data_IF_701102826512
#
_entry.id   IF_701102826512
#
_cell.length_a   1.000
_cell.length_b   1.000
_cell.length_c   1.000
_cell.angle_alpha   90.00
_cell.angle_beta   90.00
_cell.angle_gamma   90.00
#
_symmetry.space_group_name_H-M   'P 1'
#
loop_
_entity.id
_entity.type
_entity.pdbx_description
1 polymer ?
#
# COMPACT_ATOMS: atom_id res chain seq x y z
N UNK A 1 -10.61 -11.82 -9.78
CA UNK A 1 -10.99 -10.64 -9.05
C UNK A 1 -9.54 -9.77 -8.19
N UNK A 2 -9.06 -10.08 -7.57
CA UNK A 2 -8.04 -9.59 -6.65
C UNK A 2 -6.51 -9.04 -7.13
N UNK A 3 -6.07 -9.92 -8.75
CA UNK A 3 -5.03 -9.65 -9.63
C UNK A 3 -5.19 -8.46 -10.27
N UNK A 4 -6.68 -8.32 -10.92
CA UNK A 4 -7.28 -7.28 -11.40
C UNK A 4 -7.07 -6.16 -10.94
N UNK A 5 -7.50 -6.39 -9.45
CA UNK A 5 -7.21 -4.79 -8.39
C UNK A 5 -5.82 -4.01 -8.22
N UNK A 6 -5.34 -4.94 -8.47
CA UNK A 6 -3.70 -4.92 -8.03
C UNK A 6 -2.60 -4.41 -8.87
N UNK A 7 -3.36 -4.85 -10.34
CA UNK A 7 -2.62 -4.35 -11.64
C UNK A 7 -3.18 -2.93 -11.36
N UNK A 8 -4.57 -2.81 -11.25
CA UNK A 8 -5.42 -0.85 -11.44
C UNK A 8 -4.48 0.01 -10.38
N UNK A 9 -4.14 -0.73 -9.25
CA UNK A 9 -3.69 -0.13 -8.06
C UNK A 9 -1.84 0.62 -8.55
N UNK A 10 -1.43 -0.53 -9.24
CA UNK A 10 -0.05 -0.11 -9.53
C UNK A 10 0.04 0.94 -10.96
N UNK A 11 -1.29 0.83 -12.17
CA UNK A 11 -1.42 1.76 -13.02
C UNK A 11 -1.60 3.12 -12.37
N UNK A 12 -2.03 2.89 -11.29
CA UNK A 12 -3.18 4.16 -10.77
C UNK A 12 -1.56 4.92 -9.80
N UNK A 13 -0.75 4.17 -9.36
CA UNK A 13 0.37 4.40 -8.56
C UNK A 13 1.34 5.08 -9.76
N UNK A 14 1.74 4.69 -10.77
CA UNK A 14 2.63 4.78 -12.22
C UNK A 14 2.03 6.02 -12.71
N UNK A 15 1.04 6.75 -13.09
CA UNK A 15 0.06 7.63 -13.52
C UNK A 15 0.41 8.68 -12.60
N UNK A 16 -0.56 8.57 -11.18
CA UNK A 16 0.36 9.61 -10.63
C UNK A 16 1.57 9.75 -10.21
N UNK A 17 2.72 8.82 -9.94
CA UNK A 17 4.04 9.44 -10.38
C UNK A 17 4.57 10.30 -11.26
N UNK A 18 4.09 9.67 -12.32
CA UNK A 18 4.72 10.22 -14.10
C UNK A 18 3.77 12.18 -14.09
N UNK A 19 2.58 12.37 -13.35
CA UNK A 19 1.86 13.40 -13.04
C UNK A 19 3.26 14.55 -11.96
N UNK A 20 3.69 13.67 -11.53
CA UNK A 20 4.80 14.58 -10.21
C UNK A 20 3.77 14.60 -8.84
N UNK A 21 2.78 13.89 -8.83
CA UNK A 21 1.67 13.61 -6.97
C UNK A 21 2.25 12.13 -6.44
N UNK A 22 3.50 12.32 -6.09
CA UNK A 22 4.17 11.41 -5.49
C UNK A 22 3.35 10.81 -4.05
N UNK A 23 2.94 11.55 -3.78
CA UNK A 23 1.98 11.59 -2.34
C UNK A 23 0.80 10.42 -2.89
N UNK A 24 0.36 10.79 -4.40
CA UNK A 24 -0.87 9.84 -4.37
C UNK A 24 -0.34 8.73 -4.89
N UNK A 25 0.82 8.28 -5.67
CA UNK A 25 1.31 7.53 -5.92
C UNK A 25 2.17 6.16 -4.44
N UNK A 26 2.23 7.24 -3.54
CA UNK A 26 2.38 6.62 -2.42
C UNK A 26 1.07 5.62 -1.70
N UNK A 27 0.16 6.30 -1.98
CA UNK A 27 -1.44 6.11 -1.25
C UNK A 27 -1.47 4.91 -1.97
N UNK A 28 -1.42 4.65 -2.66
CA UNK A 28 -1.78 3.61 -4.06
C UNK A 28 -0.96 2.48 -3.90
N UNK A 29 0.67 2.82 -3.81
CA UNK A 29 1.27 2.01 -2.99
C UNK A 29 0.83 1.30 -2.16
N UNK A 30 0.76 2.13 -1.06
CA UNK A 30 0.37 1.76 0.56
C UNK A 30 -1.16 0.46 0.51
N UNK A 31 -2.04 0.99 -0.08
CA UNK A 31 -2.92 0.20 -0.64
C UNK A 31 -2.93 -1.05 -1.18
N UNK A 32 -2.34 -0.80 -2.13
CA UNK A 32 -1.79 -2.62 -2.65
C UNK A 32 -1.12 -3.19 -2.00
N UNK A 33 -0.11 -2.84 -1.27
CA UNK A 33 0.20 -3.51 -0.02
C UNK A 33 0.09 -4.40 1.22
N UNK A 34 -1.41 -3.60 1.96
CA UNK A 34 -2.26 -3.84 2.42
C UNK A 34 -3.45 -5.04 1.46
N UNK A 35 -3.45 -4.89 0.56
CA UNK A 35 -4.24 -5.91 0.12
C UNK A 35 -3.50 -7.20 -0.32
N UNK A 36 -1.98 -7.17 -0.82
CA UNK A 36 -1.87 -8.42 -1.14
C UNK A 36 -1.04 -9.16 0.17
N UNK A 37 -0.73 -8.15 1.14
CA UNK A 37 -0.30 -8.56 2.75
C UNK A 37 -1.04 -9.57 3.12
N UNK A 38 -2.52 -8.77 3.39
CA UNK A 38 -3.87 -9.59 3.89
C UNK A 38 -4.08 -10.97 3.15
N UNK A 39 -4.12 -10.82 1.94
CA UNK A 39 -3.96 -12.19 0.97
C UNK A 39 -3.22 -13.29 1.57
N UNK A 40 -1.75 -12.82 1.48
CA UNK A 40 -0.75 -13.99 2.03
C UNK A 40 -0.86 -14.17 3.63
N UNK A 41 -1.19 -13.77 4.38
CA UNK A 41 -1.66 -13.66 5.53
C UNK A 41 -2.53 -14.37 5.83
N UNK A 42 -4.10 -14.68 5.16
CA UNK A 42 -5.27 -15.61 5.33
C UNK A 42 -5.11 -16.74 4.69
N UNK A 43 -3.74 -16.81 3.82
CA UNK A 43 -3.35 -18.08 2.98
C UNK A 43 -2.05 -19.30 4.14
N UNK A 44 -1.50 -18.06 5.18
CA UNK A 44 -1.01 -19.01 6.43
C UNK A 44 -1.77 -19.21 7.32
N UNK A 45 -3.04 -18.55 7.25
CA UNK A 45 -3.86 -18.77 8.63
C UNK A 45 -3.44 -18.34 9.71
N UNK A 46 -3.02 -16.76 9.20
CA UNK A 46 -2.13 -15.77 10.56
C UNK A 46 -2.99 -15.47 11.80
N UNK A 47 -3.17 -15.55 12.63
CA UNK A 47 -3.69 -14.55 13.99
C UNK A 47 -3.96 -13.18 13.21
N UNK A 48 -5.09 -13.03 13.73
CA UNK A 48 -5.98 -11.47 13.62
C UNK A 48 -4.73 -10.47 14.48
N UNK A 49 -4.36 -10.54 15.15
CA UNK A 49 -3.72 -9.67 15.40
C UNK A 49 -2.11 -9.62 14.55
N UNK A 50 -1.64 -10.02 14.23
CA UNK A 50 -0.49 -10.11 12.77
C UNK A 50 -1.05 -9.21 11.54
N UNK A 51 -2.18 -9.49 11.22
CA UNK A 51 -3.01 -8.61 10.45
C UNK A 51 -3.20 -6.81 11.14
N UNK A 52 -3.91 -6.98 11.94
CA UNK A 52 -3.21 -5.38 13.02
C UNK A 52 -2.24 -5.16 12.56
N UNK A 53 -1.24 -6.00 13.06
CA UNK A 53 0.02 -5.50 13.04
C UNK A 53 0.58 -4.94 11.61
N UNK A 54 0.59 -5.88 10.64
CA UNK A 54 0.97 -5.41 9.47
C UNK A 54 0.06 -3.93 8.76
N UNK A 55 -0.84 -3.71 9.46
CA UNK A 55 -2.04 -2.73 9.14
C UNK A 55 -1.95 -1.70 9.40
N UNK A 56 -1.08 -1.50 10.78
CA UNK A 56 -0.47 -0.29 11.15
C UNK A 56 0.80 -0.10 10.46
N UNK A 57 1.63 -0.89 10.52
CA UNK A 57 3.16 -0.95 9.70
C UNK A 57 3.07 -0.30 8.06
N UNK A 58 1.94 -1.00 7.77
CA UNK A 58 1.78 -0.38 6.25
C UNK A 58 1.63 0.97 6.29
N UNK A 59 0.50 1.37 7.55
CA UNK A 59 0.41 2.89 7.47
C UNK A 59 1.06 4.09 8.10
N UNK A 60 1.77 3.32 9.16
CA UNK A 60 3.00 4.30 9.47
C UNK A 60 4.27 4.16 8.50
N UNK A 61 4.31 3.41 7.66
CA UNK A 61 5.30 3.62 7.10
C UNK A 61 4.65 4.16 5.62
N UNK A 62 3.80 4.43 5.32
CA UNK A 62 2.84 5.25 4.13
C UNK A 62 3.49 6.94 4.78
N UNK A 63 2.51 6.77 5.99
CA UNK A 63 2.29 8.18 6.66
C UNK A 63 4.01 8.59 6.46
N UNK A 64 5.16 8.33 7.01
CA UNK A 64 6.44 8.20 6.95
C UNK A 64 7.22 8.78 5.61
N UNK A 65 6.74 7.97 4.96
CA UNK A 65 7.06 8.31 2.96
C UNK A 65 6.16 9.68 3.07
N UNK A 66 5.17 9.56 3.38
CA UNK A 66 4.18 10.87 2.75
C UNK A 66 5.07 12.41 3.54
N UNK A 67 5.40 11.94 5.13
CA UNK A 67 6.37 13.27 5.86
C UNK A 67 7.36 13.38 5.03
N UNK A 68 8.52 12.49 4.13
CA UNK A 68 9.56 13.31 3.39
C UNK A 68 9.23 13.23 2.30
N UNK A 69 7.79 12.88 1.45
CA UNK A 69 8.41 13.66 0.21
C UNK A 69 7.50 15.08 0.34
N UNK A 70 7.03 15.20 1.68
CA UNK A 70 6.40 16.89 1.37
C UNK A 70 7.44 17.69 2.19
N UNK A 71 8.85 16.96 2.51
CA UNK A 71 10.21 17.76 3.33
C UNK A 71 11.17 17.78 2.08
N UNK A 72 11.24 17.25 1.06
CA UNK A 72 11.44 17.83 -0.12
C UNK A 72 10.89 18.22 -1.10
#
# INVERSE_FOLDING_TARGET
MRTLSCLVMVVLAVVSFLEGNVALALVFGGIKALIVGFGYMELRGAARAHLLAYASGVAALTGVLLLVVRTT
#
